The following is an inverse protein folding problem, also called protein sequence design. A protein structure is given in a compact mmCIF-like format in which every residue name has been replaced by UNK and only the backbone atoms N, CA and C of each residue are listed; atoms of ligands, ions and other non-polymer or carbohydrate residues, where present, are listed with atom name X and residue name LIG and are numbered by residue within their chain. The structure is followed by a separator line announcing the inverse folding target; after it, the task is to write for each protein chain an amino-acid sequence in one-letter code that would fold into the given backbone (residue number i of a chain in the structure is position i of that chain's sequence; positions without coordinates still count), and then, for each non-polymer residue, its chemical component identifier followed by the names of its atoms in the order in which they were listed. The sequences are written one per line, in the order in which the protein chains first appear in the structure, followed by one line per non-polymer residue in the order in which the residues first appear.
data_IF_434352158296
#
_entry.id   IF_434352158296
#
_cell.length_a   1.000
_cell.length_b   1.000
_cell.length_c   1.000
_cell.angle_alpha   90.00
_cell.angle_beta   90.00
_cell.angle_gamma   90.00
#
_symmetry.space_group_name_H-M   'P 1'
#
loop_
_entity.id
_entity.type
_entity.pdbx_description
1 polymer ?
#
# COMPACT_ATOMS: atom_id res chain seq x y z
N UNK A 1 36.91 14.74 19.18
CA UNK A 1 35.62 14.10 19.31
C UNK A 1 34.47 14.99 18.61
N UNK A 2 34.25 14.42 17.56
CA UNK A 2 32.69 15.06 17.14
C UNK A 2 31.82 13.83 16.46
N UNK A 3 31.01 14.29 16.91
CA UNK A 3 29.64 13.58 16.72
C UNK A 3 29.71 12.54 15.71
N UNK A 4 29.42 11.19 16.62
CA UNK A 4 29.24 10.27 15.80
C UNK A 4 27.74 10.24 14.85
N UNK A 5 27.71 10.87 13.73
CA UNK A 5 26.45 11.12 12.51
C UNK A 5 25.86 9.63 12.42
N UNK A 6 25.04 9.38 13.04
CA UNK A 6 24.08 8.11 12.30
C UNK A 6 23.62 8.50 11.06
N UNK A 7 24.19 7.92 9.62
CA UNK A 7 23.14 8.02 8.48
C UNK A 7 22.42 6.93 7.94
N UNK A 8 21.89 6.73 9.33
CA UNK A 8 20.65 5.09 9.16
C UNK A 8 19.20 5.34 8.69
N UNK A 9 19.59 5.30 7.57
CA UNK A 9 17.57 4.78 7.08
C UNK A 9 16.76 6.28 7.04
N UNK A 10 16.07 6.53 5.74
CA UNK A 10 15.16 7.42 6.03
C UNK A 10 14.11 6.16 6.47
N UNK A 11 13.66 6.89 7.95
CA UNK A 11 12.77 6.29 8.61
C UNK A 11 11.53 5.48 7.38
N UNK A 12 10.90 4.02 7.69
CA UNK A 12 10.04 3.49 7.02
C UNK A 12 8.66 4.51 6.56
N UNK A 13 8.24 5.21 7.75
CA UNK A 13 7.64 6.58 7.71
C UNK A 13 7.78 7.92 6.48
N UNK A 14 9.20 7.72 6.29
CA UNK A 14 9.58 9.07 5.27
C UNK A 14 9.16 8.65 3.59
N UNK A 15 8.80 7.16 3.81
CA UNK A 15 8.60 6.43 2.59
C UNK A 15 7.45 6.43 2.23
N UNK A 16 6.62 6.15 3.13
CA UNK A 16 5.10 6.12 3.78
C UNK A 16 4.42 7.06 2.37
N UNK A 17 4.05 8.01 2.84
CA UNK A 17 3.21 9.66 1.60
C UNK A 17 3.51 9.42 0.89
N UNK A 18 5.17 8.82 0.10
CA UNK A 18 5.05 8.53 -1.53
C UNK A 18 4.43 7.41 -2.08
N UNK A 19 4.37 6.37 -0.97
CA UNK A 19 3.77 5.13 -1.42
C UNK A 19 2.20 4.91 -2.11
N UNK A 20 1.71 5.78 -0.83
CA UNK A 20 0.19 6.20 -1.02
C UNK A 20 0.33 7.07 -2.18
N UNK A 21 1.06 8.13 -2.36
CA UNK A 21 0.74 9.46 -3.87
C UNK A 21 0.59 7.99 -4.89
N UNK A 22 1.47 7.44 -5.04
CA UNK A 22 1.90 6.39 -6.26
C UNK A 22 0.86 5.00 -6.13
N UNK A 23 0.51 4.79 -5.21
CA UNK A 23 -1.09 4.11 -5.15
C UNK A 23 -2.40 4.69 -5.52
N UNK A 24 -2.56 6.06 -5.35
CA UNK A 24 -3.53 7.06 -5.54
C UNK A 24 -3.40 6.84 -6.37
N UNK A 25 -2.02 7.48 -7.20
CA UNK A 25 -2.07 7.82 -8.77
C UNK A 25 -2.40 6.71 -9.66
N UNK A 26 -2.26 5.65 -9.39
CA UNK A 26 -2.89 4.33 -10.05
C UNK A 26 -4.33 3.60 -10.28
N UNK A 27 -4.65 3.92 -8.80
CA UNK A 27 -6.39 3.71 -8.78
C UNK A 27 -6.83 4.60 -10.06
N UNK A 28 -6.27 5.89 -9.91
CA UNK A 28 -7.42 7.15 -10.89
C UNK A 28 -6.66 7.33 -12.41
N UNK A 29 -5.46 6.12 -12.75
CA UNK A 29 -5.34 6.28 -14.04
C UNK A 29 -6.16 6.07 -14.59
N UNK A 30 -6.61 6.01 -16.30
CA UNK A 30 -7.62 5.29 -16.49
C UNK A 30 -6.84 4.28 -17.59
N UNK A 31 -5.82 4.71 -17.46
CA UNK A 31 -4.85 3.81 -18.47
C UNK A 31 -4.51 1.94 -17.03
N UNK A 32 -5.06 2.04 -16.09
CA UNK A 32 -4.89 0.91 -15.29
C UNK A 32 -6.30 0.17 -15.52
N UNK A 33 -5.99 -1.44 -15.43
CA UNK A 33 -7.38 -1.93 -15.67
C UNK A 33 -8.01 -2.20 -14.21
N UNK A 34 -9.25 -2.09 -14.24
CA UNK A 34 -10.71 -1.87 -13.55
C UNK A 34 -10.27 -2.90 -12.39
N UNK A 35 -9.67 -3.93 -12.71
CA UNK A 35 -9.93 -5.35 -12.19
C UNK A 35 -9.09 -5.13 -10.60
N UNK A 36 -7.77 -4.83 -11.14
CA UNK A 36 -6.69 -4.75 -9.68
C UNK A 36 -6.90 -3.56 -8.88
N UNK A 37 -8.16 -2.70 -9.44
CA UNK A 37 -8.50 -1.30 -8.38
C UNK A 37 -9.60 -1.78 -7.67
N UNK A 38 -10.78 -2.76 -8.47
CA UNK A 38 -11.83 -3.74 -7.81
C UNK A 38 -11.01 -4.37 -6.20
N UNK A 39 -9.75 -5.16 -6.26
CA UNK A 39 -8.83 -5.95 -5.45
C UNK A 39 -8.67 -5.15 -4.74
N UNK A 40 -8.43 -3.46 -4.42
CA UNK A 40 -7.63 -2.68 -3.31
C UNK A 40 -9.35 -1.74 -2.82
N UNK A 41 -10.33 -2.13 -3.57
CA UNK A 41 -11.61 -1.25 -2.91
C UNK A 41 -12.32 -2.85 -2.39
N UNK A 42 -12.13 -3.82 -2.70
CA UNK A 42 -12.67 -5.18 -1.82
C UNK A 42 -12.07 -5.01 -0.64
N UNK A 43 -10.22 -4.84 -0.32
CA UNK A 43 -9.29 -5.12 0.81
C UNK A 43 -10.08 -4.02 1.43
N UNK A 44 -10.08 -2.55 0.94
CA UNK A 44 -10.07 -1.79 1.97
C UNK A 44 -12.10 -1.93 2.69
N UNK A 45 -12.92 -2.65 1.66
CA UNK A 45 -14.37 -2.29 2.37
C UNK A 45 -14.03 -3.83 3.57
N UNK A 46 -13.13 -4.73 3.01
CA UNK A 46 -13.31 -5.84 4.42
C UNK A 46 -12.77 -4.78 5.57
N UNK A 47 -11.52 -4.65 5.36
CA UNK A 47 -10.70 -3.61 6.46
C UNK A 47 -11.74 -2.97 7.10
N UNK A 48 -12.98 -2.52 6.81
CA UNK A 48 -13.79 -1.30 7.47
C UNK A 48 -14.92 -2.37 7.41
N UNK A 49 -15.39 -3.31 7.17
CA UNK A 49 -16.96 -4.09 7.13
C UNK A 49 -16.74 -4.52 8.78
N UNK A 50 -17.72 -4.25 9.66
CA UNK A 50 -17.77 -4.57 10.93
C UNK A 50 -18.20 -6.18 11.07
N UNK A 51 -17.88 -7.02 10.15
CA UNK A 51 -18.15 -8.68 10.16
C UNK A 51 -16.76 -8.85 10.22
N UNK A 52 -16.44 -9.24 11.65
CA UNK A 52 -15.23 -10.62 12.44
C UNK A 52 -16.11 -11.89 12.08
N UNK A 53 -16.37 -12.60 10.87
CA UNK A 53 -16.50 -13.89 11.16
C UNK A 53 -16.09 -14.32 12.34
N UNK A 54 -15.05 -13.98 12.70
CA UNK A 54 -14.31 -14.70 13.78
C UNK A 54 -14.61 -14.68 15.21
N UNK A 55 -15.37 -15.37 16.00
CA UNK A 55 -15.29 -15.12 17.07
C UNK A 55 -14.33 -14.76 18.07
N UNK A 56 -14.84 -13.18 18.83
CA UNK A 56 -13.21 -12.37 19.10
C UNK A 56 -12.18 -12.73 20.38
N UNK A 57 -12.61 -14.49 20.96
CA UNK A 57 -12.31 -15.05 21.53
C UNK A 57 -10.70 -15.71 21.27
N UNK A 58 -10.73 -15.73 20.32
CA UNK A 58 -9.66 -16.88 19.22
C UNK A 58 -8.09 -16.27 19.32
N UNK A 59 -8.09 -15.21 18.72
CA UNK A 59 -6.58 -14.73 18.51
C UNK A 59 -6.83 -13.24 18.07
N UNK A 60 -6.26 -12.60 19.12
CA UNK A 60 -6.61 -10.93 18.71
C UNK A 60 -5.54 -10.46 17.99
N UNK A 61 -4.49 -11.14 18.29
CA UNK A 61 -3.26 -10.57 17.50
C UNK A 61 -3.23 -11.44 16.02
N UNK A 62 -3.55 -12.23 15.58
CA UNK A 62 -3.66 -12.90 14.54
C UNK A 62 -4.67 -12.14 13.56
N UNK A 63 -5.83 -12.00 13.69
CA UNK A 63 -6.57 -11.19 13.12
C UNK A 63 -6.67 -9.52 12.58
N UNK A 64 -5.15 -8.90 13.32
CA UNK A 64 -4.82 -7.79 12.48
C UNK A 64 -3.60 -8.19 11.40
N UNK A 65 -2.99 -9.53 11.23
CA UNK A 65 -1.84 -9.17 10.62
C UNK A 65 -2.59 -9.66 9.31
N UNK A 66 -3.56 -11.03 9.19
CA UNK A 66 -4.47 -10.58 8.13
C UNK A 66 -5.03 -9.78 6.83
N UNK A 67 -5.40 -8.68 7.94
CA UNK A 67 -5.70 -7.30 7.62
C UNK A 67 -4.60 -6.34 6.97
N UNK A 68 -3.47 -6.31 7.26
CA UNK A 68 -2.30 -6.09 6.73
C UNK A 68 -1.92 -6.73 5.84
N UNK A 69 -1.57 -8.56 5.73
CA UNK A 69 -1.69 -9.01 5.01
C UNK A 69 -1.92 -9.05 3.25
N UNK A 70 -3.70 -8.70 3.45
CA UNK A 70 -4.54 -8.20 2.52
C UNK A 70 -4.39 -7.31 1.57
N UNK A 71 -4.43 -5.98 2.72
CA UNK A 71 -4.08 -4.58 1.97
C UNK A 71 -2.82 -4.67 1.30
N UNK A 72 -1.86 -5.60 1.46
CA UNK A 72 -0.21 -5.22 1.27
C UNK A 72 -0.58 -6.21 0.07
N UNK A 73 -1.40 -7.71 -0.19
CA UNK A 73 -1.62 -8.24 -1.48
C UNK A 73 -2.15 -7.50 -2.22
N UNK A 74 -3.21 -6.35 -1.99
CA UNK A 74 -4.02 -5.59 -2.69
C UNK A 74 -2.97 -4.94 -3.44
N UNK A 75 -2.50 -4.09 -2.61
CA UNK A 75 -1.88 -2.95 -3.26
C UNK A 75 -0.67 -3.90 -4.26
N UNK A 76 0.06 -4.99 -4.11
CA UNK A 76 0.81 -5.49 -4.72
C UNK A 76 0.37 -5.78 -6.29
N UNK A 77 -0.85 -6.40 -6.03
CA UNK A 77 -1.76 -6.78 -6.96
C UNK A 77 -2.07 -5.85 -8.41
N UNK A 78 -2.09 -4.60 -7.52
CA UNK A 78 -2.60 -3.08 -7.85
C UNK A 78 -1.04 -2.96 -8.95
N UNK A 79 -0.03 -2.92 -8.14
CA UNK A 79 1.20 -2.74 -8.89
C UNK A 79 1.88 -3.72 -10.09
N UNK A 80 1.28 -5.01 -9.67
CA UNK A 80 1.81 -5.81 -10.81
C UNK A 80 0.77 -6.42 -12.31
N UNK A 81 -0.54 -6.12 -11.55
CA UNK A 81 -1.73 -6.06 -12.84
C UNK A 81 -1.69 -4.56 -13.62
N UNK A 82 -1.37 -3.65 -12.85
CA UNK A 82 -0.69 -2.55 -14.04
C UNK A 82 -0.05 -2.25 -14.65
N UNK A 83 -0.53 -1.32 -16.06
CA UNK A 83 1.14 -1.76 -17.47
C UNK A 83 1.71 -1.30 -16.38
N UNK A 84 3.46 -1.88 -16.64
CA UNK A 84 4.85 -1.31 -16.11
C UNK A 84 5.07 0.32 -16.79
N UNK A 85 4.74 0.33 -17.59
CA UNK A 85 5.15 2.25 -18.27
C UNK A 85 4.38 2.76 -17.38
N UNK A 86 3.10 2.53 -16.75
CA UNK A 86 2.06 3.38 -16.10
C UNK A 86 2.69 3.73 -14.30
N UNK A 87 3.17 2.51 -13.88
CA UNK A 87 3.66 2.34 -12.42
C UNK A 87 5.47 3.10 -12.92
N UNK A 88 6.21 2.78 -13.50
CA UNK A 88 7.05 3.36 -13.90
C UNK A 88 6.87 4.86 -14.13
N UNK A 89 6.14 5.52 -14.70
CA UNK A 89 5.37 6.82 -14.83
C UNK A 89 5.19 7.37 -13.83
N UNK A 90 4.38 7.05 -12.89
CA UNK A 90 3.89 7.29 -11.38
C UNK A 90 5.17 7.29 -10.69
N UNK A 91 5.87 6.31 -10.41
CA UNK A 91 7.08 6.52 -9.23
C UNK A 91 8.02 7.39 -9.27
N UNK A 92 7.98 7.59 -11.22
CA UNK A 92 9.25 8.48 -11.22
C UNK A 92 8.59 10.06 -10.88
N UNK A 93 7.46 10.53 -10.86
CA UNK A 93 7.01 11.60 -10.66
C UNK A 93 6.91 11.93 -9.15
N UNK A 94 6.50 10.99 -8.62
CA UNK A 94 6.54 10.92 -7.30
C UNK A 94 7.74 10.16 -5.88
N UNK A 95 8.92 10.36 -6.58
CA UNK A 95 10.55 10.38 -6.62
C UNK A 95 10.99 11.71 -6.74
N UNK A 96 10.34 12.65 -7.48
CA UNK A 96 11.01 13.58 -7.61
C UNK A 96 10.79 14.77 -6.48
N UNK A 97 11.62 15.21 -5.46
CA UNK A 97 11.43 16.48 -4.46
C UNK A 97 10.65 17.31 -5.56
N UNK A 98 10.02 18.57 -4.78
CA UNK A 98 9.53 19.57 -5.45
C UNK A 98 10.20 20.26 -4.43
#
# INVERSE_FOLDING_TARGET
MRGFGWPLALPFWAALPRLLRLYVRLLRDGRVPLFPKLIVVAALVYLIAPVDFTPDFLVPVLGHLDDVLVLWLAFRALARLSPPEVVAEHSARVSRPR
#
